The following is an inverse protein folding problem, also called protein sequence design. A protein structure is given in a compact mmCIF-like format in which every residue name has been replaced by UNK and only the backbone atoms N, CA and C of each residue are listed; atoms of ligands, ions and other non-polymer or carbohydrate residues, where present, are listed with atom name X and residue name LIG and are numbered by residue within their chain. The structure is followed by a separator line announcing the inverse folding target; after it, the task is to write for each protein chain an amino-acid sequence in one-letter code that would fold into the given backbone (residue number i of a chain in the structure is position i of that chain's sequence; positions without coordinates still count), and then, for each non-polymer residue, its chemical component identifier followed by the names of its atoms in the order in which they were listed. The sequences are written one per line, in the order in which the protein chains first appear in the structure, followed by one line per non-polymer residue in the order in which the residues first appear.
data_IF_082776242108
#
_entry.id   IF_082776242108
#
_cell.length_a   1.000
_cell.length_b   1.000
_cell.length_c   1.000
_cell.angle_alpha   90.00
_cell.angle_beta   90.00
_cell.angle_gamma   90.00
#
_symmetry.space_group_name_H-M   'P 1'
#
loop_
_entity.id
_entity.type
_entity.pdbx_description
1 polymer ?
#
# COMPACT_ATOMS: atom_id res chain seq x y z
N UNK A 1 -3.72 -9.79 -22.74
CA UNK A 1 -2.39 -9.50 -21.51
C UNK A 1 -2.24 -8.76 -20.44
N UNK A 2 -2.89 -7.84 -20.56
CA UNK A 2 -2.83 -6.82 -19.49
C UNK A 2 -3.45 -6.72 -18.35
N UNK A 3 -4.77 -7.57 -18.71
CA UNK A 3 -5.81 -7.72 -17.42
C UNK A 3 -5.06 -8.80 -16.52
N UNK A 4 -4.14 -9.86 -17.02
CA UNK A 4 -3.82 -10.79 -16.39
C UNK A 4 -2.55 -10.22 -15.39
N UNK A 5 -1.45 -9.55 -16.02
CA UNK A 5 -0.67 -8.72 -14.89
C UNK A 5 -1.08 -8.40 -13.82
N UNK A 6 -2.05 -7.13 -14.33
CA UNK A 6 -2.71 -6.56 -13.24
C UNK A 6 -3.57 -6.91 -12.14
N UNK A 7 -3.97 -8.23 -12.44
CA UNK A 7 -4.52 -9.21 -11.50
C UNK A 7 -3.79 -9.90 -10.50
N UNK A 8 -2.17 -9.76 -11.39
CA UNK A 8 -1.01 -10.61 -10.54
C UNK A 8 -0.47 -9.54 -9.72
N UNK A 9 -0.23 -8.75 -9.78
CA UNK A 9 0.19 -7.18 -9.34
C UNK A 9 -0.76 -6.69 -7.96
N UNK A 10 -2.18 -7.13 -8.18
CA UNK A 10 -3.02 -6.80 -6.82
C UNK A 10 -2.29 -7.82 -5.75
N UNK A 11 -3.03 -9.02 -6.72
CA UNK A 11 -2.43 -10.04 -5.49
C UNK A 11 -1.33 -10.30 -5.06
N UNK A 12 -0.48 -9.67 -5.89
CA UNK A 12 1.18 -9.46 -5.30
C UNK A 12 1.22 -8.26 -4.39
N UNK A 13 0.16 -6.89 -3.95
CA UNK A 13 0.21 -6.11 -2.96
C UNK A 13 -0.39 -6.45 -1.94
N UNK A 14 -1.24 -7.55 -2.22
CA UNK A 14 -2.48 -8.02 -1.15
C UNK A 14 -2.81 -9.60 -0.88
N UNK A 15 -1.90 -10.57 -1.53
CA UNK A 15 -2.00 -11.72 -1.46
C UNK A 15 -1.07 -12.76 -0.57
N UNK A 16 -1.37 -13.15 0.61
CA UNK A 16 -0.37 -13.35 1.45
C UNK A 16 0.23 -14.59 0.35
N UNK A 17 0.60 -15.09 -0.55
CA UNK A 17 1.60 -15.96 -0.95
C UNK A 17 3.14 -15.48 -1.74
N UNK A 18 2.88 -14.07 -1.49
CA UNK A 18 4.70 -13.53 -1.34
C UNK A 18 4.97 -12.73 -0.01
N UNK A 19 5.72 -13.32 0.88
CA UNK A 19 6.25 -12.56 2.09
C UNK A 19 7.27 -11.48 1.50
N UNK A 20 7.43 -11.12 0.51
CA UNK A 20 8.79 -10.50 -0.30
C UNK A 20 7.72 -9.24 -0.70
N UNK A 21 6.77 -9.04 -1.08
CA UNK A 21 6.47 -7.69 -1.35
C UNK A 21 5.35 -6.35 -0.25
N UNK A 22 5.42 -7.54 0.62
CA UNK A 22 4.87 -6.57 1.54
C UNK A 22 5.76 -5.03 2.81
N UNK A 23 5.66 -4.29 1.70
CA UNK A 23 6.49 -3.18 2.12
C UNK A 23 6.59 -2.70 3.79
N UNK A 24 5.59 -3.17 4.15
CA UNK A 24 4.73 -2.79 5.84
C UNK A 24 5.59 -3.70 6.78
N UNK A 25 6.62 -3.05 7.92
CA UNK A 25 7.53 -3.59 8.64
C UNK A 25 8.57 -3.81 8.26
N UNK A 26 9.21 -3.30 6.62
CA UNK A 26 10.39 -3.08 5.88
C UNK A 26 11.09 -2.08 6.71
N UNK A 27 12.61 -2.46 6.71
CA UNK A 27 13.27 -1.07 6.46
C UNK A 27 13.23 -0.33 5.05
N UNK A 28 13.80 0.91 5.54
CA UNK A 28 14.28 1.82 4.20
C UNK A 28 15.02 1.23 3.09
N UNK A 29 16.07 0.93 3.59
CA UNK A 29 17.17 0.41 2.80
C UNK A 29 16.75 -0.88 2.25
N UNK A 30 16.21 -1.82 2.76
CA UNK A 30 15.77 -3.06 2.07
C UNK A 30 14.86 -2.93 1.03
N UNK A 31 13.73 -2.21 1.50
CA UNK A 31 13.02 -1.61 0.52
C UNK A 31 13.82 -1.10 -0.91
N UNK A 32 14.48 0.27 -0.75
CA UNK A 32 15.17 0.51 -1.68
C UNK A 32 16.08 -0.77 -2.88
N UNK A 33 16.65 -1.76 -1.99
CA UNK A 33 17.53 -2.82 -2.23
C UNK A 33 17.20 -3.95 -3.23
N UNK A 34 15.50 -3.75 -2.74
CA UNK A 34 14.88 -4.96 -3.70
C UNK A 34 13.35 -4.57 -3.92
N UNK A 35 13.68 -3.19 -4.29
CA UNK A 35 11.99 -2.93 -5.87
C UNK A 35 12.99 -2.20 -6.62
N UNK A 36 12.96 -3.38 -8.07
CA UNK A 36 13.86 -2.69 -8.98
C UNK A 36 12.34 -2.86 -10.03
N UNK A 37 11.20 -3.11 -9.74
CA UNK A 37 10.14 -2.80 -10.44
C UNK A 37 9.46 -1.17 -10.74
N UNK A 38 9.92 -0.43 -9.86
CA UNK A 38 9.29 1.17 -9.86
C UNK A 38 10.74 2.04 -9.27
N UNK A 39 10.18 2.99 -9.81
CA UNK A 39 11.10 4.19 -9.41
C UNK A 39 10.77 4.81 -8.41
N UNK A 40 11.18 4.19 -7.26
CA UNK A 40 11.31 5.12 -6.05
C UNK A 40 11.86 6.55 -5.73
N UNK A 41 11.35 7.78 -5.33
CA UNK A 41 11.74 9.18 -5.33
C UNK A 41 11.86 8.69 -3.78
N UNK A 42 12.59 9.31 -2.89
CA UNK A 42 12.69 9.82 -1.95
C UNK A 42 12.50 11.35 -1.85
N UNK A 43 11.39 11.86 -0.90
CA UNK A 43 10.78 13.16 -0.59
C UNK A 43 10.71 13.56 0.94
N UNK A 44 10.19 15.00 0.75
CA UNK A 44 10.01 15.53 2.25
C UNK A 44 9.01 16.33 2.06
N UNK A 45 7.89 16.23 3.23
CA UNK A 45 6.61 16.58 3.06
C UNK A 45 7.09 18.02 3.68
N UNK A 46 6.06 19.37 3.84
CA UNK A 46 6.98 20.78 4.31
C UNK A 46 6.73 21.07 5.93
N UNK A 47 6.07 19.78 6.32
CA UNK A 47 6.36 19.78 7.59
C UNK A 47 7.47 18.52 8.31
N UNK A 48 8.39 18.26 7.13
CA UNK A 48 9.67 17.44 7.52
C UNK A 48 9.76 16.40 7.32
N UNK A 49 8.41 15.57 7.38
CA UNK A 49 8.44 13.70 7.53
C UNK A 49 9.29 13.16 5.62
N UNK A 50 10.17 12.75 6.06
CA UNK A 50 10.46 12.02 5.03
C UNK A 50 9.92 10.87 4.31
N UNK A 51 9.34 10.39 3.08
CA UNK A 51 8.67 9.38 2.43
C UNK A 51 9.57 8.95 1.36
N UNK A 52 9.18 7.68 0.90
CA UNK A 52 9.07 7.22 -0.39
C UNK A 52 8.41 7.61 -1.37
N UNK A 53 8.07 7.75 -2.58
CA UNK A 53 7.42 7.98 -3.66
C UNK A 53 7.27 7.36 -4.84
N UNK A 54 6.61 6.47 -5.18
CA UNK A 54 6.29 5.94 -6.81
C UNK A 54 5.15 6.34 -7.66
N UNK A 55 4.94 6.38 -8.56
CA UNK A 55 4.15 6.29 -9.19
C UNK A 55 4.17 4.85 -10.16
N UNK A 56 2.98 4.00 -10.00
CA UNK A 56 2.71 2.53 -10.42
C UNK A 56 2.10 2.69 -11.34
N UNK A 57 2.69 2.45 -12.70
CA UNK A 57 1.36 2.33 -13.98
C UNK A 57 0.36 1.27 -13.65
N UNK A 58 -0.67 1.94 -14.14
CA UNK A 58 -2.14 1.41 -14.23
C UNK A 58 -2.62 1.30 -12.69
N UNK A 59 -1.98 1.91 -11.89
CA UNK A 59 -2.33 1.66 -10.71
C UNK A 59 -2.92 2.58 -9.80
N UNK A 60 -1.45 4.15 -9.73
CA UNK A 60 -1.83 4.87 -9.16
C UNK A 60 -0.55 5.22 -8.44
N UNK A 61 -0.85 6.16 -7.63
CA UNK A 61 0.33 6.64 -6.53
C UNK A 61 0.88 5.83 -5.08
N UNK A 62 1.90 5.56 -4.50
CA UNK A 62 2.46 4.95 -3.62
C UNK A 62 3.40 5.88 -2.80
N UNK A 63 2.53 5.92 -1.64
CA UNK A 63 3.40 6.82 -0.76
C UNK A 63 3.62 5.79 0.19
N UNK A 64 5.27 5.69 0.95
CA UNK A 64 5.94 4.94 2.28
C UNK A 64 6.56 6.03 3.29
N UNK A 65 5.75 5.81 4.01
CA UNK A 65 6.18 6.77 5.76
C UNK A 65 6.78 5.70 6.44
N UNK A 66 7.98 6.37 7.10
CA UNK A 66 8.88 5.45 8.12
C UNK A 66 8.53 6.51 9.45
N UNK A 67 8.74 5.19 10.22
CA UNK A 67 9.32 5.43 12.17
C UNK A 67 10.49 5.97 11.88
N UNK A 68 10.99 6.25 13.51
CA UNK A 68 12.57 6.43 13.60
C UNK A 68 13.55 5.88 13.91
N UNK A 69 12.92 4.29 13.40
CA UNK A 69 14.15 3.54 12.92
C UNK A 69 14.31 3.19 11.75
N UNK A 70 13.73 3.82 10.45
CA UNK A 70 13.42 3.62 9.46
C UNK A 70 12.70 3.00 8.64
N UNK A 71 12.07 2.19 9.49
CA UNK A 71 11.05 0.97 9.63
C UNK A 71 9.55 1.66 9.09
N UNK A 72 9.00 0.79 7.67
CA UNK A 72 7.86 1.53 6.53
C UNK A 72 6.67 0.90 7.91
N UNK A 73 6.06 2.06 8.53
CA UNK A 73 5.00 1.90 9.56
C UNK A 73 3.43 2.42 8.75
N UNK A 74 3.71 3.08 7.64
CA UNK A 74 2.50 3.64 6.88
C UNK A 74 2.69 3.58 5.19
N UNK A 75 1.67 2.90 4.79
CA UNK A 75 1.81 2.95 2.92
C UNK A 75 0.08 3.88 3.13
N UNK A 76 0.35 4.65 1.62
CA UNK A 76 -0.93 5.50 1.56
C UNK A 76 -0.71 5.00 -0.05
N UNK A 77 -1.93 4.10 -0.78
CA UNK A 77 -1.96 3.96 -2.24
C UNK A 77 -3.25 4.87 -2.61
N UNK A 78 -3.09 5.95 -3.75
CA UNK A 78 -4.31 6.54 -4.15
C UNK A 78 -4.25 6.35 -5.45
N UNK A 79 -5.57 5.04 -5.85
CA UNK A 79 -5.74 4.42 -7.07
C UNK A 79 -5.71 5.70 -8.16
N UNK A 80 -5.37 5.57 -9.22
CA UNK A 80 -5.28 5.55 -10.50
C UNK A 80 -6.47 6.69 -11.37
N UNK A 81 -7.68 5.85 -10.82
CA UNK A 81 -8.99 5.84 -11.02
C UNK A 81 -10.04 5.33 -10.54
N UNK A 82 -11.45 5.17 -10.09
CA UNK A 82 -12.86 4.83 -9.65
C UNK A 82 -12.32 2.74 -9.66
N UNK A 83 -12.43 2.96 -11.24
CA UNK A 83 -12.58 1.23 -11.38
C UNK A 83 -11.18 0.32 -10.99
N UNK A 84 -10.23 1.11 -10.51
CA UNK A 84 -8.54 0.61 -9.76
C UNK A 84 -9.50 0.51 -8.39
N UNK A 85 -10.03 1.77 -7.49
CA UNK A 85 -10.32 1.47 -6.63
C UNK A 85 -11.24 0.63 -6.38
N UNK A 86 -12.45 0.19 -6.79
CA UNK A 86 -13.42 -0.99 -6.84
C UNK A 86 -12.42 -1.74 -6.67
N UNK A 87 -11.31 -2.29 -7.71
CA UNK A 87 -10.86 -3.74 -7.41
C UNK A 87 -10.17 -3.96 -6.85
N UNK A 88 -9.05 -2.84 -6.09
CA UNK A 88 -8.71 -3.32 -4.46
C UNK A 88 -9.54 -3.27 -3.58
N UNK A 89 -10.12 -2.76 -3.90
CA UNK A 89 -11.63 -3.01 -2.24
C UNK A 89 -12.16 -4.46 -2.31
N UNK A 90 -12.07 -4.86 -3.44
CA UNK A 90 -12.73 -6.14 -3.84
C UNK A 90 -11.86 -7.19 -3.28
N UNK A 91 -10.68 -6.79 -3.65
CA UNK A 91 -9.96 -7.55 -3.39
C UNK A 91 -9.49 -7.61 -1.80
N UNK A 92 -9.59 -6.59 -0.94
CA UNK A 92 -9.38 -6.24 -0.05
C UNK A 92 -10.62 -7.00 0.99
N UNK A 93 -11.77 -6.66 0.70
CA UNK A 93 -12.98 -7.19 1.29
C UNK A 93 -12.92 -8.77 1.14
N UNK A 94 -12.69 -9.44 0.33
CA UNK A 94 -11.93 -10.83 -0.09
C UNK A 94 -11.29 -11.43 1.18
N UNK A 95 -9.82 -10.87 1.20
CA UNK A 95 -8.91 -11.13 2.20
C UNK A 95 -8.72 -10.65 3.42
N UNK A 96 -9.70 -9.60 3.93
CA UNK A 96 -9.96 -8.66 4.72
C UNK A 96 -10.90 -9.07 6.01
N UNK A 97 -10.85 -9.35 7.37
CA UNK A 97 -12.14 -8.84 8.62
C UNK A 97 -12.63 -8.35 8.50
N UNK A 98 -13.22 -7.36 7.96
CA UNK A 98 -14.18 -6.59 7.79
C UNK A 98 -14.29 -6.33 9.07
N UNK A 99 -13.73 -5.00 9.67
CA UNK A 99 -13.76 -4.18 11.69
C UNK A 99 -14.73 -3.20 11.13
N UNK A 100 -14.95 -2.11 10.40
CA UNK A 100 -16.03 -1.08 10.37
C UNK A 100 -16.92 -1.37 8.43
N UNK A 101 -17.41 -0.24 8.29
CA UNK A 101 -17.89 -0.04 7.08
C UNK A 101 -16.62 0.43 6.32
N UNK A 102 -15.51 1.07 6.56
CA UNK A 102 -14.26 1.46 6.04
C UNK A 102 -12.91 1.09 6.10
N UNK A 103 -13.13 -0.23 7.23
CA UNK A 103 -11.75 -0.51 7.34
C UNK A 103 -12.22 -2.21 7.47
N UNK A 104 -10.84 -2.78 7.19
CA UNK A 104 -10.66 -4.26 7.87
C UNK A 104 -9.17 -4.33 8.16
N UNK A 105 -9.35 -5.93 8.39
CA UNK A 105 -8.05 -6.35 9.04
C UNK A 105 -7.20 -7.85 7.62
N UNK A 106 -6.46 -7.64 7.46
CA UNK A 106 -5.63 -8.36 6.76
C UNK A 106 -4.38 -9.14 7.42
N UNK A 107 -4.92 -9.99 8.02
CA UNK A 107 -3.46 -11.24 8.44
C UNK A 107 -2.44 -11.79 7.42
N UNK A 108 -1.19 -11.43 7.62
CA UNK A 108 -0.58 -12.18 6.46
C UNK A 108 0.64 -12.55 7.43
N UNK A 109 1.39 -13.62 6.86
CA UNK A 109 2.59 -14.24 7.48
C UNK A 109 3.54 -13.24 8.12
N UNK A 110 3.99 -11.77 7.68
CA UNK A 110 4.41 -11.08 8.16
C UNK A 110 3.87 -10.25 9.34
N UNK A 111 2.58 -10.81 9.61
CA UNK A 111 2.28 -10.02 10.49
C UNK A 111 0.42 -9.40 10.45
N UNK A 112 -0.22 -8.99 11.28
CA UNK A 112 -1.59 -8.27 10.83
C UNK A 112 -1.62 -6.90 10.53
N UNK A 113 -2.15 -6.21 9.52
CA UNK A 113 -2.54 -4.96 8.95
C UNK A 113 -4.03 -4.35 9.60
N UNK A 114 -3.73 -3.24 9.37
CA UNK A 114 -5.21 -2.52 9.38
C UNK A 114 -4.88 -1.80 7.81
N UNK A 115 -6.16 -1.80 7.25
CA UNK A 115 -6.40 -1.60 6.40
C UNK A 115 -7.47 -0.43 5.98
N UNK A 116 -7.64 0.66 5.72
CA UNK A 116 -8.81 1.82 5.88
C UNK A 116 -9.05 2.44 4.32
N UNK A 117 -10.34 2.88 3.92
CA UNK A 117 -10.86 3.76 2.91
C UNK A 117 -11.22 5.34 3.19
N UNK A 118 -9.73 6.13 3.19
CA UNK A 118 -9.92 7.27 3.59
C UNK A 118 -10.13 8.55 2.64
N UNK A 119 -10.32 9.75 2.51
CA UNK A 119 -10.68 10.45 1.64
C UNK A 119 -9.61 11.76 2.41
N UNK A 120 -8.38 12.56 1.64
CA UNK A 120 -7.85 13.71 1.65
C UNK A 120 -9.22 15.14 1.21
N UNK A 121 -8.22 16.12 1.61
CA UNK A 121 -8.36 17.60 1.61
C UNK A 121 -9.08 18.08 0.17
N UNK A 122 -8.93 17.40 -1.13
CA UNK A 122 -9.30 17.05 -2.23
C UNK A 122 -10.77 16.08 -2.57
N UNK A 123 -11.29 15.89 -1.99
CA UNK A 123 -12.01 14.76 -1.65
C UNK A 123 -11.59 13.44 -2.59
N UNK A 124 -10.23 13.22 -2.72
CA UNK A 124 -10.06 11.96 -3.62
C UNK A 124 -9.78 10.74 -2.32
N UNK A 125 -10.25 9.18 -2.75
CA UNK A 125 -10.40 8.49 -2.14
C UNK A 125 -8.45 7.86 -2.06
N UNK A 126 -8.48 7.19 -1.02
CA UNK A 126 -6.70 6.51 -0.83
C UNK A 126 -7.00 5.41 0.00
N UNK A 127 -6.12 4.52 0.07
CA UNK A 127 -6.10 2.80 0.61
C UNK A 127 -4.84 3.57 1.65
N UNK A 128 -5.46 3.18 2.81
CA UNK A 128 -4.31 3.68 4.22
C UNK A 128 -3.84 2.04 4.55
N UNK A 129 -2.86 1.53 4.85
CA UNK A 129 -2.46 0.26 5.33
C UNK A 129 -1.24 0.97 6.63
N UNK A 130 -1.16 -0.05 7.44
CA UNK A 130 -0.94 0.23 9.02
C UNK A 130 -0.80 -0.83 9.70
N UNK A 131 0.41 -1.26 10.52
CA UNK A 131 0.73 -2.25 11.75
C UNK A 131 -0.83 -2.72 12.39
N UNK A 132 -1.40 -3.65 12.29
CA UNK A 132 -2.45 -3.65 13.61
C UNK A 132 -0.99 -3.58 14.92
N UNK A 133 -2.19 -2.87 15.78
CA UNK A 133 -1.74 -3.06 17.37
C UNK A 133 -1.61 -4.57 18.23
#
# INVERSE_FOLDING_TARGET
MRKVLFLFFIVALFGAANAQNNLLGKSKSFILSNTSEYSLQELTTDDGVKFLFSEVPDIGQLFLFFDGYDICNTLALYPVNEEMLDALLEEIIKQGTKLTDKSWQIDTEAGSQHVSLEMDDNAKFYILFVPAK
#
